data_IF_332004188149
#
_entry.id   IF_332004188149
#
_cell.length_a   1.000
_cell.length_b   1.000
_cell.length_c   1.000
_cell.angle_alpha   90.00
_cell.angle_beta   90.00
_cell.angle_gamma   90.00
#
_symmetry.space_group_name_H-M   'P 1'
#
loop_
_entity.id
_entity.type
_entity.pdbx_description
1 polymer ?
#
# COMPACT_ATOMS: atom_id res chain seq x y z
N UNK A 1 -0.39 0.49 12.66
CA UNK A 1 -0.48 1.18 11.93
C UNK A 1 -0.45 3.04 11.71
N UNK A 2 -1.59 3.11 12.63
CA UNK A 2 -1.96 4.21 12.93
C UNK A 2 -0.73 4.80 13.65
N UNK A 3 -0.62 4.34 15.13
CA UNK A 3 0.08 4.11 16.33
C UNK A 3 1.97 4.14 15.94
N UNK A 4 2.02 3.47 14.89
CA UNK A 4 3.63 3.49 14.22
C UNK A 4 3.54 4.72 13.75
N UNK A 5 2.80 5.08 12.79
CA UNK A 5 3.14 5.96 11.54
C UNK A 5 3.03 7.13 12.27
N UNK A 6 1.81 7.70 13.36
CA UNK A 6 2.17 8.91 14.32
C UNK A 6 3.30 8.97 15.40
N UNK A 7 3.74 8.02 15.80
CA UNK A 7 5.40 7.60 16.72
C UNK A 7 6.60 7.83 15.50
N UNK A 8 6.32 8.18 14.00
CA UNK A 8 7.72 7.87 13.24
C UNK A 8 8.00 6.57 13.58
N UNK A 9 8.05 5.14 14.19
CA UNK A 9 8.28 4.29 14.42
C UNK A 9 7.60 3.24 12.92
N UNK A 10 7.20 3.80 11.69
CA UNK A 10 6.84 3.09 11.12
C UNK A 10 7.91 1.89 10.72
N UNK A 11 7.21 0.36 9.98
CA UNK A 11 8.53 -0.31 9.12
C UNK A 11 8.60 0.66 8.26
N UNK A 12 10.00 -0.37 7.60
CA UNK A 12 10.11 0.09 5.82
C UNK A 12 9.88 -0.35 5.09
N UNK A 13 9.32 -1.96 5.44
CA UNK A 13 8.21 -2.79 4.23
C UNK A 13 7.27 -3.16 4.99
N UNK A 14 5.54 -3.43 4.57
CA UNK A 14 4.87 -3.45 4.63
C UNK A 14 4.04 -4.92 4.50
N UNK A 15 3.59 -5.81 4.65
CA UNK A 15 3.19 -6.82 3.49
C UNK A 15 1.18 -6.79 3.97
N UNK A 16 0.80 -6.38 2.63
CA UNK A 16 -0.68 -6.60 3.27
C UNK A 16 -1.19 -8.36 2.26
N UNK A 17 -2.01 -8.57 3.14
CA UNK A 17 -2.52 -10.16 2.50
C UNK A 17 -4.08 -9.76 2.03
N UNK A 18 -4.73 -10.86 1.72
CA UNK A 18 -6.23 -11.18 2.05
C UNK A 18 -6.20 -12.02 0.51
N UNK A 19 -7.83 -12.39 0.25
CA UNK A 19 -8.48 -12.14 -1.00
C UNK A 19 -8.32 -11.05 -2.18
N UNK A 20 -8.73 -11.67 -3.16
CA UNK A 20 -9.16 -10.91 -4.09
C UNK A 20 -10.56 -10.05 -4.07
N UNK A 21 -9.97 -8.55 -4.41
CA UNK A 21 -11.05 -7.70 -3.69
C UNK A 21 -11.31 -7.28 -2.99
N UNK A 22 -10.42 -7.59 -1.93
CA UNK A 22 -10.90 -6.80 -0.75
C UNK A 22 -10.24 -5.39 -0.08
N UNK A 23 -9.88 -4.76 -1.36
CA UNK A 23 -9.36 -3.71 -1.11
C UNK A 23 -7.70 -3.07 -0.80
N UNK A 24 -6.89 -4.69 -1.06
CA UNK A 24 -5.23 -4.77 -0.30
C UNK A 24 -4.89 -3.10 -1.25
N UNK A 25 -4.54 -3.11 -2.28
CA UNK A 25 -4.15 -1.60 -3.46
C UNK A 25 -4.77 -0.51 -2.53
N UNK A 26 -5.90 -0.61 -2.34
CA UNK A 26 -6.86 1.03 -1.82
C UNK A 26 -6.04 0.60 -0.57
N UNK A 27 -6.15 -0.07 0.29
CA UNK A 27 -5.51 0.20 1.97
C UNK A 27 -4.06 0.70 1.90
N UNK A 28 -3.14 -0.02 0.79
CA UNK A 28 -1.91 0.40 0.18
C UNK A 28 -1.54 2.10 -0.28
N UNK A 29 -2.32 2.79 -1.10
CA UNK A 29 -2.69 4.34 -1.13
C UNK A 29 -2.82 4.46 0.14
N UNK A 30 -3.75 4.54 1.23
CA UNK A 30 -4.10 5.05 2.15
C UNK A 30 -3.31 4.97 3.12
N UNK A 31 -2.19 3.88 3.36
CA UNK A 31 -1.16 3.76 4.09
C UNK A 31 0.11 5.00 3.39
N UNK A 32 -0.06 5.00 2.02
CA UNK A 32 0.96 5.83 1.77
C UNK A 32 1.01 7.29 1.34
N UNK A 33 -0.90 7.78 1.49
CA UNK A 33 -1.35 8.98 2.43
C UNK A 33 -0.91 9.34 3.88
N UNK A 34 -1.31 8.36 4.67
CA UNK A 34 -0.65 8.58 6.08
C UNK A 34 1.00 8.55 6.06
N UNK A 35 1.58 8.45 5.35
CA UNK A 35 2.82 8.16 5.64
C UNK A 35 3.43 9.95 4.72
N UNK A 36 2.56 11.09 3.80
CA UNK A 36 3.64 11.62 3.13
C UNK A 36 2.28 12.90 3.59
N UNK A 37 1.16 12.42 4.46
CA UNK A 37 0.69 13.90 4.62
C UNK A 37 -0.05 13.73 5.79
N UNK A 38 0.28 14.76 7.12
CA UNK A 38 -0.10 14.44 8.81
C UNK A 38 -1.34 14.83 8.33
N UNK A 39 -1.92 15.60 7.88
CA UNK A 39 -3.44 15.53 7.54
C UNK A 39 -4.42 14.62 7.56
N UNK A 40 -3.92 13.91 6.64
CA UNK A 40 -4.26 12.61 6.19
C UNK A 40 -4.55 11.61 7.20
N UNK A 41 -3.81 10.93 8.08
CA UNK A 41 -3.37 11.14 9.48
C UNK A 41 -4.38 11.10 10.16
N UNK A 42 -5.08 12.64 10.65
CA UNK A 42 -5.83 13.34 11.71
C UNK A 42 -7.13 12.83 10.43
N UNK A 43 -7.37 12.04 9.27
CA UNK A 43 -8.62 12.85 8.64
C UNK A 43 -9.28 13.95 8.41
N UNK A 44 -8.20 15.27 8.46
CA UNK A 44 -8.57 16.43 8.41
C UNK A 44 -7.97 16.66 6.77
N UNK A 45 -7.01 15.98 5.98
CA UNK A 45 -7.00 16.27 4.60
C UNK A 45 -7.63 16.90 3.88
N UNK A 46 -7.64 18.50 3.64
CA UNK A 46 -8.46 18.79 2.56
C UNK A 46 -8.13 18.30 0.96
N UNK A 47 -9.70 18.76 0.13
CA UNK A 47 -9.46 17.70 -0.96
C UNK A 47 -8.60 18.08 -2.32
N UNK A 48 -7.82 19.45 -2.14
CA UNK A 48 -6.45 19.45 -3.14
C UNK A 48 -5.37 19.40 -2.32
N UNK A 49 -4.52 18.22 -1.33
CA UNK A 49 -3.65 18.00 -1.02
C UNK A 49 -2.76 17.52 -1.90
N UNK A 50 -1.88 18.15 -1.96
CA UNK A 50 -0.52 17.94 -3.05
C UNK A 50 -0.16 16.82 -3.33
N UNK A 51 -0.47 15.85 -2.30
CA UNK A 51 0.19 14.84 -1.63
C UNK A 51 -1.18 13.61 -1.70
N UNK A 52 -2.28 13.82 -1.12
CA UNK A 52 -3.41 12.98 -1.42
C UNK A 52 -4.30 12.99 -1.95
N UNK A 53 -4.16 13.95 -3.25
CA UNK A 53 -4.99 13.32 -4.31
C UNK A 53 -4.11 12.92 -5.57
N UNK A 54 -2.69 13.04 -5.98
CA UNK A 54 -1.80 12.26 -6.87
C UNK A 54 -1.91 10.79 -6.57
N UNK A 55 -1.75 10.69 -5.10
CA UNK A 55 -1.60 9.27 -4.73
C UNK A 55 -3.11 8.74 -4.76
N UNK A 56 -3.93 9.27 -4.98
CA UNK A 56 -5.61 8.23 -4.86
C UNK A 56 -5.16 8.23 -6.53
N UNK A 57 -4.73 8.80 -7.44
CA UNK A 57 -4.76 8.86 -8.63
C UNK A 57 -4.02 8.06 -9.36
N UNK A 58 -2.78 7.34 -8.53
CA UNK A 58 -1.49 6.75 -8.94
C UNK A 58 -0.57 7.29 -9.83
N UNK A 59 -0.61 8.86 -9.51
CA UNK A 59 0.12 9.83 -10.37
C UNK A 59 1.19 10.36 -9.79
N UNK A 60 1.37 10.51 -8.66
CA UNK A 60 2.70 11.06 -7.65
C UNK A 60 3.84 10.78 -7.56
N UNK A 61 4.78 11.37 -7.87
CA UNK A 61 6.51 11.43 -8.04
C UNK A 61 6.98 10.80 -7.24
N UNK A 62 6.86 10.93 -6.17
CA UNK A 62 7.53 10.05 -5.14
C UNK A 62 6.73 8.49 -4.63
N UNK A 63 5.60 8.34 -5.11
CA UNK A 63 4.61 7.21 -4.76
C UNK A 63 4.62 6.28 -6.10
N UNK A 64 5.33 5.48 -6.41
CA UNK A 64 5.01 4.39 -7.40
C UNK A 64 4.45 3.17 -7.32
N UNK A 65 3.49 3.40 -8.12
CA UNK A 65 2.17 1.67 -8.11
C UNK A 65 3.24 1.13 -9.11
N UNK A 66 3.24 -0.68 -9.15
CA UNK A 66 4.03 -1.44 -9.94
C UNK A 66 2.72 -2.77 -9.65
N UNK A 67 2.06 -2.93 -10.65
CA UNK A 67 1.39 -4.28 -10.33
C UNK A 67 2.22 -5.55 -10.91
N UNK A 68 2.91 -6.66 -10.26
CA UNK A 68 3.59 -7.59 -10.57
C UNK A 68 3.39 -8.29 -11.34
N UNK A 69 1.64 -8.70 -11.55
CA UNK A 69 0.91 -9.31 -12.74
C UNK A 69 1.10 -9.18 -13.98
N UNK A 70 1.33 -8.15 -14.49
CA UNK A 70 1.75 -7.69 -15.83
C UNK A 70 3.66 -7.11 -15.89
N UNK A 71 4.04 -6.64 -14.68
CA UNK A 71 5.63 -6.59 -14.62
C UNK A 71 6.20 -7.61 -14.07
N UNK A 72 6.93 -8.63 -14.56
CA UNK A 72 7.44 -9.89 -13.36
C UNK A 72 8.58 -9.88 -13.67
N UNK A 73 9.30 -9.04 -14.57
CA UNK A 73 10.92 -9.16 -15.35
C UNK A 73 11.61 -8.46 -13.30
N UNK A 74 12.59 -9.01 -13.50
CA UNK A 74 13.78 -8.62 -13.01
C UNK A 74 14.14 -7.48 -13.19
N UNK A 75 13.94 -6.54 -14.63
CA UNK A 75 14.42 -5.50 -15.04
C UNK A 75 13.54 -4.52 -14.84
N UNK A 76 12.39 -4.64 -14.28
CA UNK A 76 11.30 -3.97 -13.69
C UNK A 76 11.87 -3.43 -12.41
N UNK A 77 12.16 -4.86 -11.57
CA UNK A 77 12.64 -4.03 -9.87
C UNK A 77 14.17 -3.61 -9.95
N UNK A 78 15.16 -4.19 -11.32
CA UNK A 78 16.17 -3.26 -10.88
C UNK A 78 15.70 -1.72 -11.38
N UNK A 79 15.26 -1.43 -12.46
CA UNK A 79 14.65 0.18 -12.42
C UNK A 79 14.15 0.64 -11.17
N UNK A 80 12.97 -0.03 -10.80
CA UNK A 80 12.69 0.58 -9.13
C UNK A 80 13.65 0.78 -8.29
N UNK A 81 14.55 -0.28 -7.98
CA UNK A 81 15.68 -0.04 -7.01
C UNK A 81 16.89 0.95 -7.21
N UNK A 82 17.03 1.27 -8.76
CA UNK A 82 17.77 2.59 -9.69
C UNK A 82 16.75 3.80 -9.27
N UNK A 83 15.92 3.53 -9.04
CA UNK A 83 15.13 5.04 -8.56
C UNK A 83 15.08 5.32 -7.00
N UNK A 84 14.74 3.80 -6.19
CA UNK A 84 14.98 3.85 -4.60
C UNK A 84 16.50 4.88 -4.34
N UNK A 85 17.52 4.87 -4.74
CA UNK A 85 18.88 5.46 -5.04
C UNK A 85 18.82 7.12 -4.32
N UNK A 86 17.58 7.65 -5.10
CA UNK A 86 17.31 8.91 -5.04
C UNK A 86 16.46 9.05 -4.10
N UNK A 87 16.74 10.49 -3.19
CA UNK A 87 15.74 10.69 -1.98
C UNK A 87 14.26 11.20 -3.09
N UNK A 88 13.26 11.78 -2.04
CA UNK A 88 11.86 11.69 -2.25
C UNK A 88 11.93 13.52 -3.22
N UNK A 89 11.50 13.65 -4.07
CA UNK A 89 11.40 15.04 -3.96
C UNK A 89 10.85 16.36 -3.99
N UNK A 90 9.67 15.63 -3.06
CA UNK A 90 8.45 16.73 -3.03
C UNK A 90 7.67 16.05 -1.35
N UNK A 91 7.98 14.81 -1.40
CA UNK A 91 7.12 13.77 -0.32
C UNK A 91 8.20 13.68 0.94
N UNK A 92 7.86 13.08 2.27
CA UNK A 92 8.43 12.97 3.01
C UNK A 92 8.89 11.30 2.65
N UNK A 93 8.21 10.98 1.74
CA UNK A 93 9.08 8.78 1.74
C UNK A 93 8.65 8.91 0.73
N UNK A 94 9.29 8.70 0.21
CA UNK A 94 9.52 7.53 -1.30
C UNK A 94 9.06 6.78 -1.14
N UNK A 95 7.77 5.77 -1.89
CA UNK A 95 7.27 4.73 -1.51
C UNK A 95 6.80 4.28 -2.78
N UNK A 96 7.23 2.87 -3.00
CA UNK A 96 7.03 1.74 -4.18
C UNK A 96 6.00 0.74 -3.46
N UNK A 97 4.89 1.01 -4.10
CA UNK A 97 3.28 -0.30 -4.02
C UNK A 97 3.80 -0.94 -5.02
N UNK A 98 3.58 -2.73 -4.51
CA UNK A 98 3.97 -3.32 -5.58
C UNK A 98 2.21 -4.36 -5.68
N UNK A 99 2.01 -4.49 -6.34
CA UNK A 99 0.55 -5.54 -5.74
C UNK A 99 0.75 -6.64 -7.14
N UNK A 100 -0.02 -7.42 -6.13
CA UNK A 100 0.31 -8.64 -6.69
C UNK A 100 1.61 -9.35 -6.43
N UNK A 101 2.54 -8.94 -5.55
CA UNK A 101 3.53 -9.16 -5.64
C UNK A 101 4.66 -10.36 -5.88
N UNK A 102 3.37 -11.34 -5.08
CA UNK A 102 4.03 -13.24 -5.57
C UNK A 102 3.74 -13.92 -7.16
N UNK A 103 3.72 -12.44 -8.09
CA UNK A 103 3.99 -12.70 -9.27
C UNK A 103 5.22 -12.71 -10.06
N UNK A 104 6.38 -11.73 -9.20
CA UNK A 104 7.66 -11.75 -9.36
C UNK A 104 8.56 -12.69 -9.55
N UNK A 105 9.33 -12.75 -10.58
CA UNK A 105 10.09 -13.66 -10.21
C UNK A 105 11.34 -13.87 -9.09
N UNK A 106 11.93 -14.99 -8.96
CA UNK A 106 12.83 -15.56 -8.09
C UNK A 106 13.75 -14.30 -7.80
N UNK A 107 14.40 -14.34 -9.50
CA UNK A 107 15.10 -12.94 -9.57
C UNK A 107 14.42 -11.42 -8.81
N UNK A 108 13.82 -11.10 -9.22
CA UNK A 108 13.10 -10.39 -8.71
C UNK A 108 12.65 -9.75 -7.74
N UNK A 109 12.57 -10.86 -6.70
CA UNK A 109 13.01 -11.25 -5.37
C UNK A 109 14.53 -10.37 -4.29
N UNK A 110 15.19 -11.65 -5.11
CA UNK A 110 16.34 -11.36 -4.77
C UNK A 110 16.83 -10.16 -5.15
N UNK A 111 16.63 -9.43 -6.19
CA UNK A 111 17.22 -8.15 -6.36
C UNK A 111 16.69 -7.24 -5.54
N UNK A 112 15.47 -7.47 -4.47
CA UNK A 112 14.88 -6.55 -3.72
C UNK A 112 15.43 -6.63 -2.09
N UNK A 113 15.83 -7.67 -2.16
CA UNK A 113 16.13 -8.25 -0.71
C UNK A 113 17.49 -7.44 -0.10
N UNK A 114 18.56 -6.82 -0.90
CA UNK A 114 19.81 -5.93 -0.36
C UNK A 114 18.74 -4.76 0.05
N UNK A 115 17.99 -4.41 -0.70
CA UNK A 115 17.27 -2.86 -0.24
C UNK A 115 16.83 -3.21 0.82
N UNK A 116 15.91 -4.18 1.14
CA UNK A 116 14.69 -4.44 1.99
C UNK A 116 15.93 -4.64 3.16
N UNK A 117 16.96 -5.08 3.46
CA UNK A 117 18.10 -5.13 4.42
C UNK A 117 18.54 -3.94 4.87
N UNK A 118 18.96 -3.20 4.25
CA UNK A 118 19.47 -2.38 4.56
C UNK A 118 18.73 -0.40 3.77
N UNK A 119 17.78 -0.84 3.95
CA UNK A 119 16.55 0.48 2.54
C UNK A 119 17.21 1.96 3.71
N UNK A 120 17.78 2.73 2.68
CA UNK A 120 17.26 4.25 3.04
C UNK A 120 16.39 4.83 3.93
N UNK A 121 16.68 5.93 4.64
CA UNK A 121 15.53 6.13 5.79
C UNK A 121 14.16 6.72 5.05
N UNK A 122 14.33 7.19 4.35
CA UNK A 122 13.12 7.88 3.31
C UNK A 122 12.59 6.66 2.30
N UNK A 123 13.06 5.64 2.36
CA UNK A 123 12.35 4.41 1.34
C UNK A 123 11.42 3.90 2.18
N UNK A 124 9.75 3.57 1.76
CA UNK A 124 9.06 2.57 2.14
C UNK A 124 8.57 1.42 0.93
N UNK A 125 8.30 0.39 1.38
CA UNK A 125 7.59 -0.46 0.72
C UNK A 125 6.67 -1.23 0.99
N UNK A 126 5.57 -1.36 0.51
CA UNK A 126 4.36 -1.25 0.40
C UNK A 126 3.72 -2.58 -0.70
N UNK A 127 3.86 -3.91 -0.21
CA UNK A 127 3.78 -5.42 -1.14
C UNK A 127 2.05 -5.43 -0.55
N UNK A 128 1.16 -6.15 -1.44
CA UNK A 128 -0.08 -6.08 -1.80
C UNK A 128 -0.10 -7.86 -2.21
N UNK A 129 -0.72 -8.46 -1.74
CA UNK A 129 -0.34 -10.18 -2.60
C UNK A 129 -1.99 -10.83 -1.91
N UNK A 130 -1.96 -11.73 -2.72
CA UNK A 130 -3.36 -12.86 -2.83
C UNK A 130 -3.01 -14.48 -1.57
N UNK A 131 -1.77 -14.65 -2.28
CA UNK A 131 -0.91 -15.80 -2.13
C UNK A 131 0.34 -15.50 -1.09
N UNK A 132 -0.08 -15.63 0.27
CA UNK A 132 1.54 -15.11 0.72
C UNK A 132 2.31 -16.40 0.83
N UNK A 133 2.07 -17.80 0.56
CA UNK A 133 3.00 -18.86 0.64
C UNK A 133 3.76 -18.53 -0.89
N UNK A 134 3.62 -17.79 -1.80
CA UNK A 134 4.50 -17.98 -3.13
C UNK A 134 5.71 -16.63 -2.93
N UNK A 135 5.36 -15.85 -1.66
CA UNK A 135 6.51 -15.15 -1.24
C UNK A 135 7.91 -15.94 -0.84
N UNK A 136 8.93 -15.49 -0.84
CA UNK A 136 10.12 -15.93 -0.24
C UNK A 136 9.88 -15.14 1.34
N UNK A 137 10.24 -16.60 2.08
CA UNK A 137 10.47 -16.30 3.98
C UNK A 137 11.19 -15.16 4.20
N UNK A 138 12.33 -14.86 3.52
CA UNK A 138 13.32 -13.70 3.34
C UNK A 138 13.20 -12.99 3.01
N UNK A 139 11.80 -12.43 2.57
CA UNK A 139 11.27 -11.36 2.28
C UNK A 139 10.01 -10.87 3.63
N UNK A 140 9.22 -12.16 3.28
CA UNK A 140 8.41 -12.09 4.88
C UNK A 140 8.60 -11.31 6.13
N UNK A 141 9.94 -12.06 6.55
CA UNK A 141 10.60 -11.40 7.48
C UNK A 141 11.18 -10.28 7.81
N UNK A 142 11.15 -9.34 6.64
CA UNK A 142 11.74 -8.21 6.47
C UNK A 142 10.26 -7.15 6.78
N UNK A 143 9.02 -7.76 6.44
CA UNK A 143 7.89 -7.12 6.29
C UNK A 143 6.87 -7.15 7.43
N UNK A 144 6.36 -6.01 8.01
CA UNK A 144 5.43 -5.95 8.76
C UNK A 144 4.05 -6.50 7.74
N UNK A 145 3.87 -7.58 8.29
CA UNK A 145 2.34 -8.35 7.79
C UNK A 145 1.33 -7.62 8.68
N UNK A 146 0.06 -7.31 8.21
CA UNK A 146 -1.67 -7.46 7.87
C UNK A 146 -2.24 -8.07 7.02
N UNK A 147 -2.89 -9.31 8.31
CA UNK A 147 -3.80 -10.24 7.27
C UNK A 147 -5.45 -9.19 6.94
N UNK A 148 -5.84 -8.80 5.53
CA UNK A 148 -6.77 -8.13 5.68
C UNK A 148 -8.30 -9.06 5.72
N UNK A 149 -9.04 -9.45 6.46
CA UNK A 149 -10.14 -9.94 6.30
C UNK A 149 -11.29 -9.77 6.17
N UNK A 150 -12.28 -10.18 5.48
CA UNK A 150 -13.52 -10.01 5.11
C UNK A 150 -14.51 -9.13 6.22
N UNK A 151 -15.45 -7.92 5.48
CA UNK A 151 -16.17 -7.26 6.64
C UNK A 151 -17.55 -8.32 6.73
N UNK A 152 -17.76 -8.25 8.13
CA UNK A 152 -18.53 -8.65 8.36
C UNK A 152 -20.05 -8.23 7.76
N UNK A 153 -20.84 -9.25 7.33
CA UNK A 153 -22.36 -9.18 6.52
C UNK A 153 -23.15 -7.87 7.16
N UNK A 154 -23.29 -8.51 8.99
CA UNK A 154 -23.83 -7.25 9.75
C UNK A 154 -23.02 -5.94 9.57
N UNK A 155 -21.84 -5.59 9.56
CA UNK A 155 -21.25 -4.50 9.14
C UNK A 155 -21.42 -3.65 8.14
N UNK A 156 -21.88 -4.05 7.08
CA UNK A 156 -21.80 -3.61 5.60
C UNK A 156 -23.18 -3.92 5.25
N UNK A 157 -23.86 -4.11 6.23
CA UNK A 157 -25.62 -3.89 6.03
C UNK A 157 -25.46 -2.87 7.06
N UNK A 158 -25.24 -2.47 7.64
CA UNK A 158 -25.33 -1.27 8.55
C UNK A 158 -24.66 -0.30 7.62
N UNK A 159 -23.72 -0.01 7.30
CA UNK A 159 -22.72 0.46 6.15
C UNK A 159 -23.37 0.93 4.90
N UNK A 160 -24.05 0.33 4.53
CA UNK A 160 -24.96 0.51 2.87
C UNK A 160 -26.29 0.71 3.23
N UNK A 161 -26.98 0.50 4.58
CA UNK A 161 -28.23 1.46 5.09
C UNK A 161 -27.98 3.14 5.80
N UNK A 162 -26.56 3.08 6.05
CA UNK A 162 -26.30 4.60 6.45
C UNK A 162 -26.02 5.31 4.95
N UNK A 163 -25.46 4.64 3.88
CA UNK A 163 -25.19 5.34 2.29
C UNK A 163 -26.59 5.57 1.61
N UNK A 164 -27.52 4.34 1.89
CA UNK A 164 -29.26 4.69 1.61
C UNK A 164 -29.82 5.74 1.90
N UNK A 165 -29.69 6.68 3.94
CA UNK A 165 -30.07 7.61 3.96
C UNK A 165 -29.58 8.43 3.83
N UNK A 166 -28.25 8.81 3.61
CA UNK A 166 -27.44 9.98 3.07
C UNK A 166 -27.89 10.37 1.71
N UNK A 167 -28.02 8.99 0.70
CA UNK A 167 -28.69 9.00 -1.02
C UNK A 167 -29.97 9.46 -0.71
N UNK A 168 -30.84 9.66 -0.14
CA UNK A 168 -32.27 9.70 0.53
C UNK A 168 -33.00 8.28 -0.64
N UNK A 169 -32.80 7.32 -0.47
CA UNK A 169 -33.15 5.98 -1.36
C UNK A 169 -33.75 5.15 0.02
N UNK A 170 -34.84 4.68 0.22
CA UNK A 170 -35.18 3.38 0.74
C UNK A 170 -34.47 2.62 0.10
N UNK A 171 -34.06 1.60 1.02
CA UNK A 171 -33.45 0.08 0.32
C UNK A 171 -34.59 -0.97 1.55
N UNK A 172 -34.91 -1.89 0.68
CA UNK A 172 -35.90 -2.78 1.48
C UNK A 172 -34.49 -3.63 2.45
N UNK A 173 -35.26 -4.00 3.28
CA UNK A 173 -34.51 -4.82 4.34
C UNK A 173 -34.74 -6.87 3.35
N UNK A 174 -34.56 -7.04 2.25
CA UNK A 174 -34.91 -8.16 2.01
C UNK A 174 -33.16 -8.83 2.00
#
# INVERSE_FOLDING_TARGET
IYNSIKNNSSANAFLFTGIRGIGKTTFARIVAKALNCEQALEGKCEKKCSHCEPIANSNHIDVLEMDAASKTGVDDVRELIEFSRYPPSVAKFKIFIIDEVHMLSKQAFNALLKTLEEPPKYLKFIFATTEVKKIPITVISRCQRYDLSRVKSEKLFNYLKNISLKENKNVEDN
#
